data_IF_407703382072
#
_entry.id   IF_407703382072
#
_cell.length_a   1.000
_cell.length_b   1.000
_cell.length_c   1.000
_cell.angle_alpha   90.00
_cell.angle_beta   90.00
_cell.angle_gamma   90.00
#
_symmetry.space_group_name_H-M   'P 1'
#
loop_
_entity.id
_entity.type
_entity.pdbx_description
1 polymer ?
#
# COMPACT_ATOMS: atom_id res chain seq x y z
N UNK A 1 -24.52 54.25 -0.13
CA UNK A 1 -23.93 53.67 1.30
C UNK A 1 -24.39 52.14 0.34
N UNK A 2 -23.25 51.39 0.46
CA UNK A 2 -22.92 49.62 0.81
C UNK A 2 -23.97 48.90 1.51
N UNK A 3 -24.98 47.91 0.74
CA UNK A 3 -25.46 46.72 1.37
C UNK A 3 -25.17 45.94 0.72
N UNK A 4 -24.62 44.82 1.69
CA UNK A 4 -23.39 43.54 1.05
C UNK A 4 -24.22 42.25 0.66
N UNK A 5 -24.06 41.36 -0.08
CA UNK A 5 -23.87 40.27 -0.63
C UNK A 5 -24.26 39.20 0.96
N UNK A 6 -25.47 38.75 0.46
CA UNK A 6 -25.53 37.37 1.61
C UNK A 6 -24.83 36.38 0.65
N UNK A 7 -24.01 35.83 1.13
CA UNK A 7 -23.64 34.42 0.53
C UNK A 7 -24.05 33.17 1.30
N UNK A 8 -25.42 33.09 1.32
CA UNK A 8 -25.81 31.65 1.47
C UNK A 8 -24.32 30.25 2.14
N UNK A 9 -23.89 30.74 3.11
CA UNK A 9 -22.81 29.64 3.69
C UNK A 9 -23.52 28.25 3.58
N UNK A 10 -23.32 27.05 2.91
CA UNK A 10 -23.75 26.03 3.22
C UNK A 10 -23.03 25.20 4.08
N UNK A 11 -22.97 25.28 4.59
CA UNK A 11 -22.54 24.53 5.76
C UNK A 11 -22.61 23.10 5.59
N UNK A 12 -21.76 22.87 4.37
CA UNK A 12 -21.64 20.98 4.84
C UNK A 12 -21.00 20.36 5.77
N UNK A 13 -21.77 19.89 6.40
CA UNK A 13 -21.61 18.81 7.83
C UNK A 13 -20.21 17.65 7.54
N UNK A 14 -19.25 18.07 8.66
CA UNK A 14 -17.89 16.83 8.30
C UNK A 14 -19.01 15.66 8.34
N UNK A 15 -18.42 15.14 7.24
CA UNK A 15 -18.91 13.71 6.84
C UNK A 15 -17.31 12.93 8.17
N UNK A 16 -17.71 12.67 9.30
CA UNK A 16 -16.97 12.06 10.22
C UNK A 16 -16.94 10.43 9.27
N UNK A 17 -15.75 10.28 7.86
CA UNK A 17 -15.79 9.15 7.66
C UNK A 17 -14.92 8.25 8.78
N UNK A 18 -15.30 7.45 9.52
CA UNK A 18 -15.00 6.49 10.85
C UNK A 18 -14.20 5.97 9.26
N UNK A 19 -12.58 5.86 9.71
CA UNK A 19 -11.98 4.82 9.51
C UNK A 19 -12.22 3.60 9.86
N UNK A 20 -13.35 3.07 9.97
CA UNK A 20 -13.27 1.46 10.05
C UNK A 20 -12.79 0.64 9.24
N UNK A 21 -11.75 0.20 9.55
CA UNK A 21 -11.60 -1.55 9.49
C UNK A 21 -10.23 -2.30 9.46
N UNK A 22 -9.88 -2.19 10.81
CA UNK A 22 -9.36 -3.41 11.08
C UNK A 22 -9.77 -4.92 10.01
N UNK A 23 -9.03 -4.99 8.64
CA UNK A 23 -8.95 -6.16 8.10
C UNK A 23 -7.79 -6.62 7.88
N UNK A 24 -7.54 -7.94 7.62
CA UNK A 24 -6.63 -8.49 7.14
C UNK A 24 -5.25 -8.59 8.16
N UNK A 25 -4.77 -8.99 9.03
CA UNK A 25 -3.75 -10.02 9.20
C UNK A 25 -4.29 -11.00 8.45
N UNK A 26 -3.86 -10.80 7.23
CA UNK A 26 -3.50 -11.77 6.16
C UNK A 26 -2.42 -12.62 6.33
N UNK A 27 -2.80 -14.05 6.88
CA UNK A 27 -1.93 -14.91 7.11
C UNK A 27 -1.12 -14.75 6.14
N UNK A 28 -0.08 -14.48 5.98
CA UNK A 28 0.99 -14.61 4.84
C UNK A 28 1.09 -16.32 4.56
N UNK A 29 0.77 -16.69 3.69
CA UNK A 29 1.61 -18.45 3.63
C UNK A 29 3.10 -18.46 2.94
N UNK A 30 3.43 -18.26 3.87
CA UNK A 30 5.16 -17.82 3.24
C UNK A 30 5.61 -19.49 3.28
N UNK A 31 5.89 -19.70 1.79
CA UNK A 31 6.15 -21.03 0.77
C UNK A 31 7.69 -21.08 1.93
N UNK A 32 8.17 -22.45 2.78
CA UNK A 32 9.59 -22.77 3.05
C UNK A 32 10.38 -22.14 1.69
N UNK A 33 11.68 -21.62 2.31
CA UNK A 33 12.69 -21.48 1.43
C UNK A 33 13.84 -22.78 1.43
N UNK A 34 14.24 -22.95 0.03
CA UNK A 34 15.22 -23.97 -0.36
C UNK A 34 14.97 -25.49 -0.40
N UNK A 35 14.12 -25.65 -0.30
CA UNK A 35 13.15 -27.07 -0.45
C UNK A 35 14.17 -27.88 -1.78
N UNK A 36 14.56 -28.95 -1.21
CA UNK A 36 15.92 -29.45 -1.87
C UNK A 36 16.59 -29.44 -2.34
N UNK A 37 17.00 -28.12 -1.59
CA UNK A 37 18.34 -27.84 -2.21
C UNK A 37 19.81 -28.30 -1.43
N UNK A 38 20.37 -28.52 -2.24
CA UNK A 38 21.98 -29.34 -1.67
C UNK A 38 22.99 -28.14 -0.35
N UNK A 39 22.78 -27.37 -0.71
CA UNK A 39 23.37 -26.45 0.23
C UNK A 39 23.08 -26.65 1.93
N UNK A 40 21.86 -27.03 2.10
CA UNK A 40 21.03 -27.05 3.41
C UNK A 40 21.87 -28.12 3.85
N UNK A 41 22.55 -29.67 3.52
CA UNK A 41 23.44 -30.04 4.17
C UNK A 41 24.46 -29.65 5.12
N UNK A 42 24.99 -28.70 4.22
CA UNK A 42 25.84 -27.64 5.03
C UNK A 42 25.14 -26.79 5.81
N UNK A 43 24.35 -26.73 6.37
CA UNK A 43 23.85 -25.27 7.34
C UNK A 43 23.67 -25.99 8.27
N UNK A 44 24.35 -25.10 9.73
CA UNK A 44 23.82 -25.45 11.03
C UNK A 44 22.67 -24.76 11.34
N UNK A 45 22.13 -25.61 12.60
CA UNK A 45 20.74 -24.98 13.23
C UNK A 45 20.93 -23.48 13.06
N UNK A 46 21.68 -22.88 13.57
CA UNK A 46 21.99 -21.70 14.19
C UNK A 46 21.83 -20.38 12.51
N UNK A 47 22.20 -20.66 11.78
CA UNK A 47 22.07 -20.46 10.28
C UNK A 47 20.69 -21.03 9.39
N UNK A 48 19.84 -21.67 10.24
CA UNK A 48 18.66 -22.31 8.93
C UNK A 48 17.52 -21.06 9.90
N UNK A 49 18.00 -21.12 11.34
CA UNK A 49 16.62 -20.14 12.02
C UNK A 49 16.99 -19.00 11.57
N UNK A 50 18.44 -18.66 11.52
CA UNK A 50 18.36 -16.97 11.05
C UNK A 50 17.90 -16.82 9.32
N UNK A 51 18.27 -17.68 8.51
CA UNK A 51 17.48 -17.42 7.22
C UNK A 51 15.97 -17.76 7.04
N UNK A 52 15.71 -18.45 8.00
CA UNK A 52 13.73 -18.84 8.03
C UNK A 52 13.35 -16.97 8.84
N UNK A 53 14.44 -16.25 9.58
CA UNK A 53 13.66 -15.40 10.02
C UNK A 53 13.82 -14.23 8.83
N UNK A 54 14.65 -14.12 8.20
CA UNK A 54 15.46 -13.33 6.68
C UNK A 54 14.03 -13.86 5.88
N UNK A 55 13.83 -14.80 5.70
CA UNK A 55 13.00 -15.00 4.64
C UNK A 55 11.45 -14.55 4.84
N UNK A 56 11.03 -14.75 5.93
CA UNK A 56 9.75 -14.21 6.68
C UNK A 56 9.75 -12.52 6.40
N UNK A 57 11.43 -11.48 6.52
CA UNK A 57 11.33 -10.27 6.68
C UNK A 57 11.01 -9.69 5.20
N UNK A 58 11.97 -10.65 4.38
CA UNK A 58 12.07 -10.02 2.61
C UNK A 58 10.81 -10.34 2.12
N UNK A 59 10.04 -11.50 2.50
CA UNK A 59 8.63 -11.18 2.03
C UNK A 59 8.05 -10.05 2.40
N UNK A 60 7.90 -10.17 3.82
CA UNK A 60 7.58 -9.11 4.14
C UNK A 60 7.30 -7.32 3.10
N UNK A 61 8.89 -6.96 3.47
CA UNK A 61 9.54 -6.46 2.81
C UNK A 61 8.69 -5.69 1.24
N UNK A 62 8.85 -7.07 0.55
CA UNK A 62 8.48 -7.20 -0.98
C UNK A 62 7.07 -6.81 -0.84
N UNK A 63 6.33 -7.46 0.24
CA UNK A 63 4.46 -6.81 -0.25
C UNK A 63 4.48 -5.43 0.22
N UNK A 64 5.29 -4.92 1.21
CA UNK A 64 5.17 -3.41 1.01
C UNK A 64 5.88 -2.47 0.25
N UNK A 65 6.65 -3.13 -0.35
CA UNK A 65 7.21 -2.33 -1.46
C UNK A 65 5.81 -2.41 -2.80
N UNK A 66 5.41 -3.37 -3.15
CA UNK A 66 4.33 -4.00 -4.00
C UNK A 66 3.16 -2.71 -3.64
N UNK A 67 2.99 -2.36 -2.44
CA UNK A 67 2.24 -1.48 -2.06
C UNK A 67 2.26 0.08 -2.33
N UNK A 68 3.56 0.53 -1.95
CA UNK A 68 3.94 1.83 -2.21
C UNK A 68 4.14 1.70 -4.17
N UNK A 69 4.77 0.85 -4.83
CA UNK A 69 4.84 1.29 -6.26
C UNK A 69 3.02 1.12 -7.07
N UNK A 70 2.25 0.37 -6.41
CA UNK A 70 0.36 0.46 -6.44
C UNK A 70 -0.10 2.33 -6.37
N UNK A 71 0.20 2.08 -4.93
CA UNK A 71 -0.09 4.02 -4.66
C UNK A 71 0.70 4.84 -5.92
N UNK A 72 2.11 4.73 -5.94
CA UNK A 72 2.73 5.78 -6.77
C UNK A 72 2.17 5.90 -8.28
N UNK A 73 1.54 4.52 -8.52
CA UNK A 73 0.88 4.20 -9.82
C UNK A 73 -0.19 4.96 -9.77
N UNK A 74 -1.00 4.99 -8.77
CA UNK A 74 -2.55 5.43 -8.99
C UNK A 74 -2.34 6.82 -8.74
N UNK A 75 -1.28 7.72 -8.44
CA UNK A 75 -1.17 8.58 -8.08
C UNK A 75 -0.89 9.34 -9.90
N UNK A 76 0.13 8.74 -10.27
CA UNK A 76 0.43 9.39 -11.69
C UNK A 76 -0.71 9.01 -12.38
N UNK A 77 -1.52 8.07 -12.41
CA UNK A 77 -2.77 7.78 -13.58
C UNK A 77 -3.62 8.37 -12.98
N UNK A 78 -4.00 9.13 -11.92
CA UNK A 78 -4.71 10.44 -11.32
C UNK A 78 -4.32 11.73 -12.06
N UNK A 79 -2.86 12.23 -11.69
CA UNK A 79 -2.04 13.24 -12.47
C UNK A 79 -2.55 12.86 -14.24
N UNK A 80 -2.39 12.05 -14.92
CA UNK A 80 -2.33 11.43 -16.10
C UNK A 80 -4.11 11.70 -16.65
N UNK A 81 -4.91 11.25 -16.19
CA UNK A 81 -6.40 11.54 -15.91
C UNK A 81 -6.62 13.14 -15.65
N UNK A 82 -6.07 13.70 -14.56
CA UNK A 82 -6.19 15.58 -14.74
C UNK A 82 -5.84 16.20 -15.99
N UNK A 83 -4.43 15.43 -16.68
CA UNK A 83 -3.88 16.37 -17.25
C UNK A 83 -4.80 16.12 -18.90
N UNK A 84 -5.19 14.63 -19.29
CA UNK A 84 -6.17 14.31 -20.22
C UNK A 84 -7.41 15.55 -20.53
N UNK A 85 -8.28 15.30 -19.00
CA UNK A 85 -9.64 16.34 -19.40
C UNK A 85 -8.84 17.05 -19.79
N UNK A 86 -7.74 18.46 -19.11
CA UNK A 86 -7.47 19.99 -18.76
C UNK A 86 -7.76 19.86 -20.60
N UNK A 87 -7.02 19.00 -21.13
CA UNK A 87 -6.68 18.94 -23.00
C UNK A 87 -8.19 19.14 -23.15
N UNK A 88 -9.39 18.90 -23.31
CA UNK A 88 -10.76 18.32 -23.72
C UNK A 88 -10.71 16.98 -23.96
N UNK A 89 -9.88 16.28 -23.56
CA UNK A 89 -9.79 14.52 -23.89
C UNK A 89 -10.45 13.78 -23.03
N UNK A 90 -11.39 13.38 -23.60
CA UNK A 90 -12.47 12.49 -22.64
C UNK A 90 -13.29 11.34 -23.61
#
# INVERSE_FOLDING_TARGET
>A
MQHAKDAKACVAAPTTQGHDNNSRQRSVKIVPFGLRALWLHFANHLELKRLAKLHVRIELKKANLADLIAERQAIMNRCIRRMRRAKGKN
#
